data_IF_150666684242
#
_entry.id   IF_150666684242
#
_cell.length_a   1.000
_cell.length_b   1.000
_cell.length_c   1.000
_cell.angle_alpha   90.00
_cell.angle_beta   90.00
_cell.angle_gamma   90.00
#
_symmetry.space_group_name_H-M   'P 1'
#
loop_
_entity.id
_entity.type
_entity.pdbx_description
1 polymer ?
#
# COMPACT_ATOMS: atom_id res chain seq x y z
N UNK A 1 19.99 -7.76 -29.57
CA UNK A 1 19.92 -6.60 -28.15
C UNK A 1 18.05 -6.29 -29.01
N UNK A 2 17.38 -6.62 -27.49
CA UNK A 2 16.01 -6.33 -27.61
C UNK A 2 15.86 -5.06 -27.71
N UNK A 3 14.96 -4.22 -28.50
CA UNK A 3 14.88 -2.89 -28.44
C UNK A 3 12.99 -3.04 -27.65
N UNK A 4 13.03 -2.28 -26.63
CA UNK A 4 12.30 -2.92 -25.30
C UNK A 4 10.98 -1.75 -25.78
N UNK A 5 11.33 -0.78 -26.85
CA UNK A 5 9.78 -0.28 -26.99
C UNK A 5 9.44 -0.53 -28.47
N UNK A 6 9.89 -1.62 -29.42
CA UNK A 6 9.43 -1.79 -30.41
C UNK A 6 8.07 -2.09 -30.35
N UNK A 7 6.67 -1.50 -30.70
CA UNK A 7 5.79 -2.03 -30.97
C UNK A 7 4.92 -3.65 -30.32
N UNK A 8 5.93 -4.13 -31.40
CA UNK A 8 5.54 -5.57 -30.74
C UNK A 8 6.06 -6.31 -29.62
N UNK A 9 7.22 -5.91 -29.02
CA UNK A 9 7.42 -6.12 -27.62
C UNK A 9 6.33 -5.16 -26.70
N UNK A 10 5.99 -3.98 -27.18
CA UNK A 10 5.54 -3.05 -26.18
C UNK A 10 3.77 -3.67 -26.37
N UNK A 11 3.12 -4.37 -27.21
CA UNK A 11 1.91 -5.08 -27.53
C UNK A 11 1.93 -6.68 -26.45
N UNK A 12 2.72 -7.16 -27.00
CA UNK A 12 3.33 -8.61 -25.78
C UNK A 12 3.47 -8.43 -24.38
N UNK A 13 3.74 -7.52 -23.90
CA UNK A 13 3.99 -6.67 -22.50
C UNK A 13 2.80 -6.13 -21.95
N UNK A 14 2.46 -5.45 -23.03
CA UNK A 14 0.75 -5.55 -22.34
C UNK A 14 -0.46 -6.66 -22.30
N UNK A 15 -0.21 -7.29 -23.01
CA UNK A 15 -1.40 -9.05 -23.21
C UNK A 15 -0.70 -9.59 -21.61
N UNK A 16 1.04 -9.42 -21.38
CA UNK A 16 1.29 -10.09 -20.11
C UNK A 16 0.87 -9.26 -18.88
N UNK A 17 0.80 -7.65 -18.94
CA UNK A 17 -0.01 -6.71 -18.17
C UNK A 17 -1.19 -7.40 -17.93
N UNK A 18 -2.34 -7.23 -19.09
CA UNK A 18 -3.61 -7.91 -18.60
C UNK A 18 -3.88 -9.05 -17.66
N UNK A 19 -3.42 -10.13 -18.33
CA UNK A 19 -3.37 -11.68 -17.69
C UNK A 19 -3.01 -11.54 -16.22
N UNK A 20 -1.58 -10.24 -15.80
CA UNK A 20 -1.42 -10.31 -14.38
C UNK A 20 -2.19 -9.60 -14.36
N UNK A 21 -2.82 -8.38 -14.18
CA UNK A 21 -3.66 -7.73 -13.50
C UNK A 21 -5.03 -8.49 -12.69
N UNK A 22 -5.83 -9.52 -14.25
CA UNK A 22 -6.37 -10.78 -13.69
C UNK A 22 -5.96 -11.33 -12.31
N UNK A 23 -4.84 -11.70 -12.32
CA UNK A 23 -4.44 -12.45 -10.78
C UNK A 23 -4.56 -11.74 -9.88
N UNK A 24 -3.80 -10.36 -9.88
CA UNK A 24 -3.70 -9.69 -8.94
C UNK A 24 -5.20 -9.05 -8.49
N UNK A 25 -6.11 -8.84 -9.31
CA UNK A 25 -7.20 -9.16 -8.92
C UNK A 25 -7.91 -9.87 -8.48
N UNK A 26 -7.66 -11.32 -8.63
CA UNK A 26 -7.80 -12.62 -8.28
C UNK A 26 -7.15 -12.74 -6.38
N UNK A 27 -6.05 -12.30 -6.35
CA UNK A 27 -5.39 -12.07 -4.99
C UNK A 27 -6.26 -10.98 -4.20
N UNK A 28 -6.31 -9.47 -4.53
CA UNK A 28 -7.13 -8.60 -3.82
C UNK A 28 -8.19 -9.04 -3.47
N UNK A 29 -8.72 -9.45 -3.91
CA UNK A 29 -10.59 -9.94 -3.67
C UNK A 29 -10.81 -11.10 -2.63
N UNK A 30 -9.74 -12.08 -3.45
CA UNK A 30 -9.61 -13.18 -2.44
C UNK A 30 -9.33 -12.71 -0.91
N UNK A 31 -8.31 -11.76 -0.90
CA UNK A 31 -7.66 -11.20 0.82
C UNK A 31 -9.15 -10.71 1.17
N UNK A 32 -9.45 -9.56 0.29
CA UNK A 32 -10.93 -8.98 1.00
C UNK A 32 -12.00 -9.81 1.24
N UNK A 33 -12.38 -11.04 0.57
CA UNK A 33 -13.75 -11.46 0.94
C UNK A 33 -13.73 -12.24 2.25
N UNK A 34 -11.79 -13.19 2.78
CA UNK A 34 -11.86 -13.35 4.02
C UNK A 34 -11.79 -12.57 5.28
N UNK A 35 -11.37 -11.01 4.65
CA UNK A 35 -11.34 -10.39 5.85
C UNK A 35 -12.59 -9.50 5.91
N UNK A 36 -13.59 -9.67 5.30
CA UNK A 36 -15.12 -9.20 6.11
C UNK A 36 -15.87 -9.45 6.87
N UNK A 37 -15.90 -10.72 7.57
CA UNK A 37 -15.84 -11.06 8.97
C UNK A 37 -15.35 -10.12 10.26
N UNK A 38 -14.22 -9.75 9.69
CA UNK A 38 -13.78 -8.54 10.42
C UNK A 38 -14.59 -7.10 10.53
N UNK A 39 -14.04 -6.75 9.00
CA UNK A 39 -15.35 -5.52 8.75
C UNK A 39 -16.39 -5.73 9.46
N UNK A 40 -17.20 -6.24 9.17
CA UNK A 40 -18.66 -7.25 9.77
C UNK A 40 -18.30 -6.78 11.50
N UNK A 41 -17.57 -7.51 11.76
CA UNK A 41 -17.57 -7.54 13.64
C UNK A 41 -17.29 -5.86 14.15
N UNK A 42 -16.66 -5.17 13.06
CA UNK A 42 -16.65 -3.59 14.01
C UNK A 42 -17.90 -2.71 13.66
N UNK A 43 -18.14 -3.23 12.47
CA UNK A 43 -19.64 -2.12 12.00
C UNK A 43 -20.69 -3.00 12.86
N UNK A 44 -20.98 -3.66 13.06
CA UNK A 44 -22.08 -4.43 14.22
C UNK A 44 -21.61 -4.22 15.64
N UNK A 45 -20.67 -3.75 15.77
CA UNK A 45 -20.17 -2.92 17.41
C UNK A 45 -20.04 -4.37 18.16
N UNK A 46 -19.70 -5.31 17.57
CA UNK A 46 -18.89 -6.57 18.51
C UNK A 46 -17.44 -6.34 18.50
N UNK A 47 -16.56 -5.02 17.83
CA UNK A 47 -15.47 -4.89 18.57
C UNK A 47 -15.05 -3.59 18.26
N UNK A 48 -14.52 -3.21 19.23
CA UNK A 48 -14.50 -1.64 19.49
C UNK A 48 -13.52 -0.94 18.92
N UNK A 49 -14.66 0.27 17.59
CA UNK A 49 -13.85 1.00 16.83
C UNK A 49 -12.68 2.16 17.50
N UNK A 50 -11.55 1.97 17.12
CA UNK A 50 -10.28 2.92 17.24
C UNK A 50 -9.70 3.67 16.13
N UNK A 51 -9.80 4.75 16.36
CA UNK A 51 -9.12 5.61 15.49
C UNK A 51 -8.48 5.11 14.44
N UNK A 52 -7.46 4.43 14.72
CA UNK A 52 -6.28 3.91 13.31
C UNK A 52 -7.15 3.10 12.25
N UNK A 53 -8.31 2.69 12.39
CA UNK A 53 -9.04 1.83 11.74
C UNK A 53 -9.59 2.58 10.48
N UNK A 54 -9.82 4.07 10.55
CA UNK A 54 -9.95 4.97 9.76
C UNK A 54 -8.94 4.84 8.30
N UNK A 55 -8.10 4.67 8.75
CA UNK A 55 -6.44 4.40 7.59
C UNK A 55 -6.65 3.34 7.07
N UNK A 56 -7.11 2.09 7.89
CA UNK A 56 -7.21 0.86 6.99
C UNK A 56 -8.48 0.81 6.16
N UNK A 57 -9.47 0.88 6.67
CA UNK A 57 -11.06 0.66 5.65
C UNK A 57 -10.38 2.14 4.44
N UNK A 58 -9.90 2.81 4.90
CA UNK A 58 -9.73 3.98 3.75
C UNK A 58 -8.67 3.26 2.80
N UNK A 59 -7.87 2.90 3.21
CA UNK A 59 -6.80 1.81 2.43
C UNK A 59 -6.93 1.07 1.26
N UNK A 60 -8.22 0.05 2.54
CA UNK A 60 -8.48 -1.30 1.78
C UNK A 60 -9.29 -0.80 0.71
N UNK A 61 -10.60 0.31 1.03
CA UNK A 61 -11.39 0.20 -0.01
C UNK A 61 -11.41 1.27 -0.73
N UNK A 62 -10.21 2.07 -0.93
CA UNK A 62 -9.44 2.68 -2.27
C UNK A 62 -8.96 1.77 -3.04
N UNK A 63 -7.84 1.32 -2.41
CA UNK A 63 -7.04 0.04 -3.12
C UNK A 63 -8.45 -0.83 -4.12
N UNK A 64 -9.15 -1.17 -3.63
CA UNK A 64 -10.52 -2.12 -3.84
C UNK A 64 -10.87 -1.07 -5.52
N UNK A 65 -11.87 0.30 -5.36
CA UNK A 65 -12.06 0.98 -6.34
C UNK A 65 -10.63 1.31 -7.03
N UNK A 66 -9.44 0.86 -6.88
CA UNK A 66 -8.34 1.56 -8.09
C UNK A 66 -8.27 0.49 -8.85
N UNK A 67 -8.50 -1.05 -8.44
CA UNK A 67 -8.32 -2.41 -9.20
C UNK A 67 -9.53 -2.26 -9.87
N UNK A 68 -10.38 -2.00 -9.87
CA UNK A 68 -11.89 -2.33 -10.40
C UNK A 68 -11.71 -0.82 -11.36
N UNK A 69 -11.68 0.22 -11.20
CA UNK A 69 -11.26 1.42 -12.20
C UNK A 69 -10.20 0.68 -13.43
N UNK A 70 -8.79 0.15 -12.92
CA UNK A 70 -7.99 -0.26 -14.15
C UNK A 70 -8.92 -1.15 -14.61
N UNK A 71 -9.72 -2.18 -14.11
CA UNK A 71 -10.11 -3.08 -15.20
C UNK A 71 -10.95 -2.91 -16.15
N UNK A 72 -11.51 -1.81 -15.56
CA UNK A 72 -12.71 -0.72 -16.49
C UNK A 72 -12.40 -0.30 -17.15
N UNK A 73 -10.69 0.77 -17.33
CA UNK A 73 -10.33 0.85 -18.66
C UNK A 73 -8.87 0.15 -19.31
N UNK A 74 -8.99 -0.82 -18.62
CA UNK A 74 -8.61 -2.23 -20.03
C UNK A 74 -9.75 -2.67 -20.93
N UNK A 75 -10.87 -3.01 -20.31
CA UNK A 75 -11.89 -3.47 -20.90
C UNK A 75 -13.20 -2.59 -20.57
N UNK A 76 -13.26 -1.87 -21.20
CA UNK A 76 -14.70 -0.59 -21.18
C UNK A 76 -15.73 -1.46 -21.44
N UNK A 77 -16.99 -1.52 -20.88
CA UNK A 77 -17.92 -2.11 -21.47
C UNK A 77 -18.80 -1.18 -22.36
N UNK A 78 -18.21 0.25 -22.70
CA UNK A 78 -19.21 1.34 -23.34
C UNK A 78 -17.99 2.43 -23.42
N UNK A 79 -18.35 3.40 -24.12
CA UNK A 79 -17.64 4.68 -24.18
C UNK A 79 -17.16 5.23 -22.99
N UNK A 80 -16.70 5.53 -22.47
CA UNK A 80 -16.69 6.05 -21.38
C UNK A 80 -15.19 7.52 -21.10
N UNK A 81 -15.87 8.29 -20.41
CA UNK A 81 -13.93 9.29 -19.96
C UNK A 81 -12.93 8.96 -19.74
N UNK A 82 -12.32 8.36 -20.56
CA UNK A 82 -11.02 8.14 -20.17
C UNK A 82 -9.80 9.04 -19.23
N UNK A 83 -10.07 10.00 -19.45
CA UNK A 83 -9.45 11.08 -18.68
C UNK A 83 -10.27 10.89 -16.83
N UNK A 84 -11.35 11.18 -16.96
CA UNK A 84 -12.14 10.86 -15.77
C UNK A 84 -11.57 10.05 -14.53
N UNK A 85 -12.11 8.59 -15.43
CA UNK A 85 -12.04 7.02 -15.01
C UNK A 85 -10.27 7.04 -14.47
N UNK A 86 -9.43 7.53 -15.53
CA UNK A 86 -7.95 7.41 -14.88
C UNK A 86 -7.79 8.14 -13.87
N UNK A 87 -7.63 9.51 -13.59
CA UNK A 87 -7.55 10.36 -12.79
C UNK A 87 -8.09 10.11 -11.37
N UNK A 88 -9.43 9.41 -11.60
CA UNK A 88 -9.64 9.17 -10.47
C UNK A 88 -9.04 7.38 -9.73
N UNK A 89 -8.75 6.97 -10.68
CA UNK A 89 -8.12 5.19 -10.27
C UNK A 89 -6.59 5.59 -9.87
N UNK A 90 -5.73 6.48 -10.53
CA UNK A 90 -4.49 6.90 -10.30
C UNK A 90 -4.73 7.26 -8.30
N UNK A 91 -5.65 8.55 -8.35
CA UNK A 91 -5.67 9.41 -6.83
C UNK A 91 -5.94 8.28 -6.25
N UNK A 92 -7.41 7.38 -5.86
CA UNK A 92 -7.59 6.35 -5.21
C UNK A 92 -6.50 5.49 -4.58
N UNK A 93 -5.47 5.24 -5.99
CA UNK A 93 -4.75 4.06 -5.72
C UNK A 93 -3.20 4.55 -4.88
N UNK A 94 -3.28 6.14 -5.57
CA UNK A 94 -1.90 6.61 -4.79
C UNK A 94 -2.70 6.99 -2.87
N UNK A 95 -3.73 7.36 -3.11
CA UNK A 95 -4.09 7.15 -1.95
C UNK A 95 -4.03 6.35 -1.02
N UNK A 96 -5.03 5.39 -1.54
CA UNK A 96 -4.29 3.42 -0.54
C UNK A 96 -3.23 3.70 0.23
N UNK A 97 -1.71 3.73 -1.09
CA UNK A 97 -0.12 3.84 -0.43
C UNK A 97 -0.28 4.78 0.45
N UNK A 98 -0.85 6.12 0.41
CA UNK A 98 -0.43 7.05 1.10
C UNK A 98 -0.85 6.62 2.85
N UNK A 99 -2.43 5.63 2.77
CA UNK A 99 -2.64 5.32 3.74
C UNK A 99 -2.55 4.05 4.54
N UNK A 100 -1.59 3.22 3.51
CA UNK A 100 -1.02 2.23 4.05
C UNK A 100 0.31 2.62 4.75
N UNK A 101 1.12 3.28 4.21
CA UNK A 101 2.40 3.99 4.42
C UNK A 101 1.85 4.84 6.18
N UNK A 102 0.94 4.99 6.55
CA UNK A 102 0.16 5.47 7.30
C UNK A 102 0.15 4.77 8.50
N UNK A 103 -0.52 3.67 8.38
CA UNK A 103 -0.90 2.10 9.03
C UNK A 103 0.27 1.76 9.50
N UNK A 104 1.32 1.43 8.63
CA UNK A 104 3.38 1.09 8.91
C UNK A 104 3.81 2.39 9.86
N UNK A 105 3.41 3.36 9.77
CA UNK A 105 4.27 4.60 10.66
C UNK A 105 3.41 4.65 12.23
N UNK A 106 2.45 4.23 12.01
CA UNK A 106 1.22 4.21 13.51
C UNK A 106 2.30 2.99 14.18
N UNK A 107 2.71 1.97 13.56
CA UNK A 107 3.37 1.00 14.58
C UNK A 107 4.94 1.71 14.98
N UNK A 108 5.48 2.22 14.29
CA UNK A 108 6.58 3.05 14.83
C UNK A 108 6.48 4.13 15.95
N UNK A 109 5.49 4.97 15.50
CA UNK A 109 5.42 5.37 16.60
C UNK A 109 4.81 4.77 17.84
N UNK A 110 4.05 3.61 17.59
CA UNK A 110 3.80 3.19 19.14
C UNK A 110 4.73 2.39 19.76
N UNK A 111 6.09 2.10 18.79
CA UNK A 111 6.99 1.47 19.84
C UNK A 111 7.96 2.50 20.26
N UNK A 112 8.20 3.75 19.74
CA UNK A 112 8.71 4.88 20.11
C UNK A 112 7.86 5.64 20.57
N UNK A 113 6.55 5.44 21.84
CA UNK A 113 5.99 6.76 22.18
C UNK A 113 6.77 7.38 22.94
N UNK A 114 8.13 7.27 23.91
CA UNK A 114 9.01 8.19 24.39
C UNK A 114 9.82 9.03 23.86
N UNK A 115 9.96 8.83 22.75
CA UNK A 115 10.82 9.59 22.03
C UNK A 115 10.18 10.83 20.89
N UNK A 116 9.62 12.02 21.16
CA UNK A 116 9.07 12.97 20.45
C UNK A 116 9.88 13.46 19.38
N UNK A 117 11.10 13.66 19.17
CA UNK A 117 11.77 13.47 17.57
C UNK A 117 11.64 12.16 16.72
N UNK A 118 10.99 11.38 17.00
CA UNK A 118 11.66 10.14 15.85
C UNK A 118 9.77 10.40 15.65
N UNK A 119 8.79 10.64 16.33
CA UNK A 119 7.33 11.07 16.11
C UNK A 119 7.43 11.91 15.21
N UNK A 120 8.28 13.13 15.41
CA UNK A 120 8.25 14.44 14.67
C UNK A 120 8.67 13.68 13.45
N UNK A 121 9.54 13.64 13.33
CA UNK A 121 10.49 13.07 12.15
C UNK A 121 9.38 12.29 10.82
N UNK A 122 9.03 10.96 11.48
CA UNK A 122 8.17 10.29 10.79
C UNK A 122 6.78 10.95 10.23
N UNK A 123 5.72 11.82 11.50
CA UNK A 123 4.88 13.16 10.25
C UNK A 123 5.51 13.82 9.83
N UNK A 124 6.69 14.59 9.97
CA UNK A 124 7.25 15.22 8.23
C UNK A 124 7.42 14.31 7.31
N UNK A 125 8.06 13.01 7.31
CA UNK A 125 7.85 12.48 6.24
C UNK A 125 6.44 12.21 5.61
N UNK A 126 5.22 12.14 6.75
CA UNK A 126 4.08 11.06 5.96
C UNK A 126 3.77 12.77 5.18
N UNK A 127 3.73 13.82 5.76
CA UNK A 127 3.02 15.72 5.39
C UNK A 127 3.93 15.56 3.87
N UNK A 128 5.02 15.37 3.79
CA UNK A 128 5.88 15.39 2.66
C UNK A 128 5.25 14.85 1.55
N UNK A 129 4.77 13.09 1.85
CA UNK A 129 4.24 12.41 0.94
C UNK A 129 3.21 12.68 0.28
N UNK A 130 2.69 13.43 1.16
CA UNK A 130 1.11 13.72 0.71
C UNK A 130 0.91 14.98 -0.95
N UNK A 131 1.96 15.69 -0.61
CA UNK A 131 1.73 16.67 -2.10
C UNK A 131 2.39 15.59 -3.02
N UNK A 132 3.12 14.77 -3.12
CA UNK A 132 3.62 14.02 -4.23
C UNK A 132 2.43 13.13 -4.76
N UNK A 133 1.74 12.20 -3.47
CA UNK A 133 0.66 11.58 -3.89
C UNK A 133 -0.06 12.66 -4.94
N UNK A 134 -0.73 13.33 -4.63
CA UNK A 134 -1.93 14.39 -5.20
C UNK A 134 -1.46 15.05 -7.02
N UNK A 135 -0.16 15.18 -6.98
CA UNK A 135 0.68 15.39 -8.28
C UNK A 135 0.84 14.21 -8.93
N UNK A 136 1.16 13.07 -8.55
CA UNK A 136 1.45 11.84 -9.57
C UNK A 136 0.30 11.56 -9.82
N UNK A 137 -0.96 11.84 -9.76
CA UNK A 137 -2.22 11.35 -10.05
C UNK A 137 -2.47 12.20 -11.68
N UNK A 138 -1.47 13.53 -12.13
CA UNK A 138 -1.82 14.08 -13.11
C UNK A 138 -1.47 13.48 -14.46
N UNK A 139 -2.34 12.86 -15.00
CA UNK A 139 -1.71 11.99 -16.78
C UNK A 139 -3.08 12.66 -17.56
N UNK A 140 -3.10 12.33 -19.00
CA UNK A 140 -3.51 12.78 -20.10
C UNK A 140 -4.24 11.42 -20.95
N UNK A 141 -5.49 10.89 -20.43
CA UNK A 141 -6.00 10.06 -21.21
C UNK A 141 -6.94 10.47 -22.23
N UNK A 142 -6.59 9.20 -23.57
CA UNK A 142 -8.09 9.56 -24.23
C UNK A 142 -8.67 8.69 -24.86
N UNK A 143 -9.94 8.76 -25.51
CA UNK A 143 -10.59 7.23 -26.11
C UNK A 143 -9.90 6.66 -27.40
N UNK A 144 -9.86 5.78 -27.79
CA UNK A 144 -9.38 5.41 -28.81
C UNK A 144 -10.21 4.45 -29.52
N UNK A 145 -10.83 4.36 -30.21
CA UNK A 145 -12.05 3.54 -31.19
C UNK A 145 -11.13 1.93 -31.60
N UNK A 146 -11.91 0.88 -31.03
CA UNK A 146 -11.07 -0.31 -31.19
C UNK A 146 -10.05 -0.94 -30.13
N UNK A 147 -9.51 0.19 -29.22
CA UNK A 147 -8.30 -0.04 -28.61
C UNK A 147 -8.73 0.11 -27.01
N UNK A 148 -10.02 1.30 -26.47
CA UNK A 148 -10.46 1.80 -25.46
C UNK A 148 -9.52 2.96 -24.78
N UNK A 149 -9.01 2.82 -23.82
CA UNK A 149 -8.76 3.84 -23.31
C UNK A 149 -7.34 3.80 -23.36
N UNK A 150 -6.54 4.74 -23.55
CA UNK A 150 -5.03 4.95 -24.19
C UNK A 150 -4.64 6.40 -22.98
N UNK A 151 -3.27 5.93 -22.63
CA UNK A 151 -2.65 7.29 -21.80
C UNK A 151 -1.98 7.85 -22.60
N UNK A 152 -2.08 9.18 -23.23
CA UNK A 152 -1.34 9.96 -24.03
C UNK A 152 0.07 10.66 -23.35
N UNK A 153 -0.21 10.75 -22.12
CA UNK A 153 0.99 11.38 -22.03
C UNK A 153 0.87 11.26 -20.19
N UNK A 154 1.98 11.14 -19.62
CA UNK A 154 2.37 11.06 -17.86
C UNK A 154 3.28 11.24 -17.50
N UNK A 155 3.44 12.37 -16.59
CA UNK A 155 4.53 13.00 -15.82
C UNK A 155 5.60 12.11 -15.11
N UNK A 156 6.36 11.29 -16.23
CA UNK A 156 7.54 9.99 -15.34
C UNK A 156 7.90 10.54 -14.42
N UNK A 157 8.45 12.36 -14.51
CA UNK A 157 9.47 12.59 -13.50
C UNK A 157 9.24 12.72 -11.82
N UNK A 158 7.71 13.19 -11.59
CA UNK A 158 6.48 13.35 -11.03
C UNK A 158 6.34 11.68 -10.19
N UNK A 159 5.95 10.81 -11.05
CA UNK A 159 5.72 9.59 -10.89
C UNK A 159 6.90 8.83 -9.68
N UNK A 160 8.28 9.13 -10.62
CA UNK A 160 9.69 8.28 -10.55
C UNK A 160 9.98 8.88 -9.11
N UNK A 161 9.66 10.42 -8.96
CA UNK A 161 9.75 10.91 -7.53
C UNK A 161 9.09 10.29 -6.71
N UNK A 162 7.83 10.28 -6.33
CA UNK A 162 6.66 9.58 -5.84
C UNK A 162 6.99 7.97 -5.32
N UNK A 163 7.71 6.81 -6.00
CA UNK A 163 8.28 5.93 -5.80
C UNK A 163 9.55 5.78 -4.90
N UNK A 164 10.36 6.54 -5.80
CA UNK A 164 11.44 7.07 -5.03
C UNK A 164 11.30 7.43 -3.44
N UNK A 165 10.21 8.21 -3.16
CA UNK A 165 10.22 9.45 -1.73
C UNK A 165 9.08 8.28 -0.88
N UNK A 166 8.43 7.05 -1.72
CA UNK A 166 7.85 5.89 -0.92
C UNK A 166 8.84 4.44 -0.43
N UNK A 167 9.71 4.52 -1.45
CA UNK A 167 10.84 3.22 -1.06
C UNK A 167 11.94 4.11 0.08
N UNK A 168 12.26 5.23 -0.06
CA UNK A 168 12.75 5.97 0.99
C UNK A 168 11.92 5.88 2.63
N UNK A 169 10.61 6.13 2.54
CA UNK A 169 10.02 6.12 3.23
C UNK A 169 9.86 4.86 4.01
N UNK A 170 9.98 3.47 3.49
CA UNK A 170 9.40 2.30 3.80
C UNK A 170 11.22 1.68 4.70
N UNK A 171 11.74 2.34 4.29
CA UNK A 171 13.33 2.02 4.14
C UNK A 171 13.31 2.43 5.73
N UNK A 172 13.16 3.53 5.49
CA UNK A 172 13.33 4.60 7.02
C UNK A 172 12.49 4.14 7.90
N UNK A 173 11.24 3.91 7.76
CA UNK A 173 10.71 3.15 8.80
C UNK A 173 10.79 1.44 9.17
N UNK A 174 11.31 0.67 8.59
CA UNK A 174 11.80 -0.28 8.49
C UNK A 174 13.28 -0.22 9.08
N UNK A 175 14.12 0.60 8.88
CA UNK A 175 15.52 0.54 10.28
C UNK A 175 15.02 1.04 10.95
N UNK A 176 13.60 1.92 11.62
CA UNK A 176 13.19 2.41 13.15
C UNK A 176 12.90 1.42 13.71
N UNK A 177 12.35 0.55 12.98
CA UNK A 177 11.28 -0.83 13.55
C UNK A 177 12.12 -1.45 14.14
N UNK A 178 13.68 -1.84 13.05
CA UNK A 178 14.45 -2.78 13.15
C UNK A 178 15.61 -2.39 14.13
N UNK A 179 16.12 -1.41 14.40
CA UNK A 179 16.76 -0.56 15.16
C UNK A 179 16.18 -0.95 16.54
N UNK A 180 14.91 -0.72 17.05
CA UNK A 180 14.62 -0.63 18.11
C UNK A 180 14.15 -1.71 18.78
N UNK A 181 14.00 -3.10 17.70
CA UNK A 181 14.40 -4.49 18.14
C UNK A 181 15.12 -4.35 18.31
N UNK A 182 16.31 -4.49 17.99
CA UNK A 182 17.92 -4.88 18.12
C UNK A 182 18.67 -4.30 18.95
N UNK A 183 17.72 -3.32 19.97
CA UNK A 183 18.31 -2.50 20.69
C UNK A 183 17.46 -2.26 22.29
N UNK A 184 16.51 -3.25 22.48
CA UNK A 184 15.52 -3.06 23.14
C UNK A 184 16.19 -3.54 24.30
N UNK A 185 16.24 -2.99 25.56
CA UNK A 185 16.52 -3.57 26.72
C UNK A 185 15.96 -4.58 27.12
N UNK A 186 16.26 -6.36 27.86
CA UNK A 186 15.63 -6.93 28.20
C UNK A 186 15.41 -6.61 29.40
N UNK A 187 14.89 -5.62 29.66
CA UNK A 187 14.72 -5.27 30.93
C UNK A 187 13.17 -5.95 31.16
N UNK A 188 13.74 -6.74 32.41
CA UNK A 188 12.69 -7.77 33.14
C UNK A 188 11.55 -6.72 33.98
N UNK A 189 10.55 -6.72 34.05
CA UNK A 189 9.35 -6.02 34.55
C UNK A 189 8.31 -5.25 34.17
N UNK A 190 8.68 -4.57 33.04
CA UNK A 190 7.57 -4.53 31.90
C UNK A 190 7.13 -5.39 31.04
N UNK A 191 8.16 -6.29 31.42
CA UNK A 191 8.36 -7.40 29.94
C UNK A 191 7.21 -8.44 29.49
N UNK A 192 6.17 -8.24 30.13
CA UNK A 192 5.02 -9.39 29.93
C UNK A 192 4.23 -9.24 28.87
N UNK A 193 3.54 -7.81 28.71
CA UNK A 193 2.84 -7.55 27.71
C UNK A 193 3.43 -6.91 26.63
N UNK A 194 4.90 -5.85 27.27
CA UNK A 194 5.35 -5.49 25.96
C UNK A 194 6.53 -6.53 25.21
N UNK A 195 6.92 -7.43 25.62
CA UNK A 195 7.26 -8.94 25.05
C UNK A 195 6.59 -9.99 24.10
N UNK A 196 5.24 -9.76 24.78
CA UNK A 196 3.87 -10.48 23.65
C UNK A 196 3.46 -9.78 22.88
N UNK A 197 3.06 -8.12 22.88
CA UNK A 197 3.03 -7.57 21.69
C UNK A 197 3.90 -7.25 20.66
N UNK A 198 5.52 -6.97 21.08
CA UNK A 198 6.56 -6.75 20.68
C UNK A 198 6.78 -8.50 19.66
N UNK A 199 6.87 -9.94 20.27
CA UNK A 199 6.96 -10.67 19.71
C UNK A 199 5.80 -11.24 18.51
N UNK A 200 4.53 -10.50 18.70
CA UNK A 200 4.08 -10.50 17.56
C UNK A 200 4.04 -9.50 16.55
N UNK A 201 4.06 -8.19 17.11
CA UNK A 201 4.84 -7.30 15.55
C UNK A 201 5.82 -7.41 15.10
N UNK A 202 7.00 -8.04 15.75
CA UNK A 202 8.45 -8.72 15.17
C UNK A 202 8.45 -10.29 14.56
N UNK A 203 7.60 -11.30 14.78
CA UNK A 203 7.83 -12.04 14.46
C UNK A 203 7.35 -12.06 12.91
N UNK A 204 6.36 -11.50 12.62
CA UNK A 204 5.63 -11.34 11.69
C UNK A 204 5.98 -10.01 11.10
N UNK A 205 5.96 -9.03 11.64
CA UNK A 205 5.90 -7.84 11.64
C UNK A 205 7.20 -6.81 10.63
N UNK A 206 8.20 -7.63 11.40
CA UNK A 206 9.47 -6.93 10.30
C UNK A 206 9.79 -7.74 9.04
N UNK A 207 8.97 -8.69 8.63
CA UNK A 207 8.73 -9.16 7.43
C UNK A 207 7.78 -8.29 6.65
N UNK A 208 6.95 -7.63 7.43
CA UNK A 208 6.20 -7.30 6.13
C UNK A 208 6.78 -5.70 5.67
N UNK A 209 6.96 -5.55 6.57
CA UNK A 209 8.10 -3.87 6.56
C UNK A 209 9.28 -4.14 5.35
N UNK A 210 9.72 -5.35 5.21
CA UNK A 210 10.60 -5.62 3.82
C UNK A 210 9.97 -6.18 2.91
N UNK A 211 8.69 -6.26 3.07
CA UNK A 211 7.85 -6.97 1.89
C UNK A 211 7.49 -5.88 1.25
N UNK A 212 7.09 -4.64 2.13
CA UNK A 212 6.60 -3.36 1.49
C UNK A 212 8.01 -2.31 0.44
N UNK A 213 9.00 -2.40 1.55
CA UNK A 213 10.68 -1.93 1.02
C UNK A 213 10.57 -2.54 -0.53
N UNK A 214 10.94 -4.04 -0.60
CA UNK A 214 11.13 -5.02 -1.90
C UNK A 214 10.38 -4.54 -2.39
N UNK A 215 9.52 -4.39 -2.69
CA UNK A 215 8.16 -4.23 -4.07
C UNK A 215 8.08 -2.64 -4.32
N UNK A 216 8.61 -1.45 -3.81
CA UNK A 216 9.18 -0.22 -3.78
C UNK A 216 10.05 -0.32 -4.29
N UNK A 217 10.90 -0.79 -3.89
CA UNK A 217 12.32 -0.59 -4.75
C UNK A 217 12.14 -1.64 -5.92
N UNK A 218 11.66 -2.73 -6.19
CA UNK A 218 11.67 -2.90 -7.56
C UNK A 218 10.64 -2.07 -8.48
N UNK A 219 9.56 -1.82 -7.94
CA UNK A 219 8.48 -0.53 -9.02
C UNK A 219 10.03 0.68 -9.17
N UNK A 220 10.51 1.37 -8.15
CA UNK A 220 11.52 2.10 -8.69
C UNK A 220 12.36 1.97 -9.42
N UNK A 221 13.45 0.31 -9.66
CA UNK A 221 14.06 0.28 -10.39
C UNK A 221 13.31 0.22 -11.75
N UNK A 222 12.36 -0.44 -12.26
CA UNK A 222 11.90 -0.64 -13.48
C UNK A 222 11.61 0.59 -13.96
N UNK A 223 10.84 1.51 -12.79
CA UNK A 223 10.60 3.13 -13.17
C UNK A 223 12.09 3.77 -13.77
N UNK A 224 12.76 3.54 -13.31
CA UNK A 224 14.13 4.29 -13.38
C UNK A 224 14.66 3.73 -14.89
N UNK A 225 14.34 2.37 -15.17
CA UNK A 225 15.45 2.19 -16.46
C UNK A 225 14.05 2.08 -17.53
N UNK A 226 13.18 3.02 -17.56
CA UNK A 226 12.47 3.40 -18.36
C UNK A 226 12.56 2.29 -19.72
N UNK A 227 12.16 1.44 -19.51
CA UNK A 227 11.83 0.11 -20.33
C UNK A 227 10.96 0.33 -21.35
N UNK A 228 9.57 0.05 -21.07
CA UNK A 228 8.57 0.44 -21.23
C UNK A 228 7.29 0.63 -20.80
N UNK A 229 6.50 1.21 -20.99
CA UNK A 229 4.87 1.64 -19.94
C UNK A 229 4.24 0.31 -19.43
N UNK A 230 4.46 -0.61 -19.93
CA UNK A 230 3.79 -1.99 -19.38
C UNK A 230 4.65 -2.52 -18.64
N UNK A 231 5.87 -2.52 -18.51
CA UNK A 231 6.75 -3.25 -17.76
C UNK A 231 6.83 -2.38 -16.66
N UNK A 232 6.60 -0.98 -16.73
CA UNK A 232 6.90 -0.37 -15.19
C UNK A 232 5.53 -0.40 -14.77
N UNK A 233 4.32 -0.68 -14.94
CA UNK A 233 3.01 -0.71 -15.20
C UNK A 233 3.11 -2.28 -13.86
N UNK A 234 3.42 -3.59 -14.80
CA UNK A 234 3.46 -4.57 -14.19
C UNK A 234 4.44 -4.70 -12.93
N UNK A 235 5.41 -3.91 -12.36
CA UNK A 235 6.08 -3.73 -11.06
C UNK A 235 5.21 -2.61 -10.28
N UNK A 236 4.35 -1.45 -11.02
CA UNK A 236 4.21 -0.07 -9.82
C UNK A 236 2.38 -0.68 -9.41
N UNK A 237 1.84 -0.95 -10.13
CA UNK A 237 0.31 -1.97 -9.42
C UNK A 237 0.55 -2.81 -8.27
N UNK A 238 1.71 -3.87 -8.47
CA UNK A 238 1.85 -4.62 -7.47
C UNK A 238 2.53 -3.67 -5.55
N UNK A 239 3.42 -3.22 -6.19
CA UNK A 239 4.35 -1.57 -4.97
C UNK A 239 2.88 -1.20 -4.21
N UNK A 240 2.29 -1.08 -4.88
CA UNK A 240 0.60 -0.36 -4.51
C UNK A 240 -0.27 -1.62 -3.72
N UNK A 241 -0.70 -2.78 -3.81
CA UNK A 241 -1.11 -4.07 -3.34
C UNK A 241 -0.58 -4.65 -2.61
N UNK A 242 0.25 -4.87 -2.98
CA UNK A 242 1.30 -5.49 -1.58
C UNK A 242 1.22 -5.07 -0.20
N UNK A 243 1.74 -3.77 -0.14
CA UNK A 243 2.02 -3.12 1.00
C UNK A 243 0.70 -2.68 1.85
N UNK A 244 -0.53 -2.50 0.67
CA UNK A 244 -1.82 -2.29 1.22
C UNK A 244 -3.05 -3.63 2.17
N UNK A 245 -2.09 -4.92 1.58
CA UNK A 245 -2.75 -6.29 1.94
C UNK A 245 -2.01 -6.28 3.34
N UNK A 246 -0.86 -5.93 3.39
CA UNK A 246 0.20 -6.38 4.38
C UNK A 246 -0.31 -5.12 5.34
N UNK A 247 -0.57 -4.11 5.29
CA UNK A 247 -0.84 -2.89 6.13
C UNK A 247 -2.32 -3.47 6.48
N UNK A 248 -3.36 -3.97 5.71
CA UNK A 248 -4.15 -4.83 6.20
C UNK A 248 -4.66 -6.09 7.24
N UNK A 249 -3.97 -6.76 7.11
CA UNK A 249 -3.22 -7.78 7.87
C UNK A 249 -3.15 -7.67 9.31
N UNK A 250 -1.75 -6.73 9.25
CA UNK A 250 -1.17 -6.38 10.49
C UNK A 250 -2.31 -5.45 11.19
N UNK A 251 -3.00 -4.78 10.66
CA UNK A 251 -3.95 -3.89 11.59
C UNK A 251 -5.31 -4.72 12.19
N UNK A 252 -5.76 -5.90 11.37
CA UNK A 252 -6.32 -6.52 11.81
C UNK A 252 -5.84 -7.70 12.98
N UNK A 253 -4.64 -8.30 13.07
CA UNK A 253 -3.71 -8.97 13.88
C UNK A 253 -4.03 -7.82 15.46
N UNK A 254 -3.61 -6.70 15.22
CA UNK A 254 -3.50 -5.97 16.18
C UNK A 254 -4.44 -5.75 16.80
N UNK A 255 -5.93 -5.49 16.11
CA UNK A 255 -7.37 -5.55 16.52
C UNK A 255 -7.60 -6.53 17.82
N UNK A 256 -7.51 -7.68 17.28
CA UNK A 256 -7.70 -9.23 17.74
C UNK A 256 -6.87 -9.23 18.46
N UNK A 257 -5.60 -9.12 19.01
CA UNK A 257 -4.92 -8.84 19.96
C UNK A 257 -5.70 -7.95 21.35
N UNK A 258 -5.89 -7.11 21.03
CA UNK A 258 -6.30 -5.96 21.95
C UNK A 258 -7.58 -6.31 21.98
N UNK A 259 -8.37 -7.16 21.55
CA UNK A 259 -9.70 -7.37 21.68
C UNK A 259 -10.15 -8.54 23.18
N UNK A 260 -8.95 -9.46 22.62
CA UNK A 260 -8.47 -10.91 23.11
C UNK A 260 -7.73 -10.53 25.37
N UNK A 261 -7.29 -9.61 24.98
CA UNK A 261 -7.08 -8.96 26.09
C UNK A 261 -7.55 -7.99 26.92
N UNK A 262 -8.57 -7.37 26.42
CA UNK A 262 -9.96 -6.71 27.43
C UNK A 262 -11.13 -7.95 27.73
N UNK A 263 -11.11 -9.21 26.76
CA UNK A 263 -11.61 -9.95 28.05
C UNK A 263 -11.12 -10.93 28.42
N UNK A 264 -9.72 -11.24 28.63
CA UNK A 264 -9.40 -11.42 29.67
C UNK A 264 -8.65 -11.23 31.31
N UNK A 265 -8.97 -9.67 31.12
CA UNK A 265 -8.82 -8.98 32.52
C UNK A 265 -10.10 -9.23 33.02
N UNK A 266 -9.94 -10.33 34.53
CA UNK A 266 -11.64 -9.90 35.04
C UNK A 266 -11.98 -8.84 35.82
N UNK A 267 -13.22 -8.21 36.09
CA UNK A 267 -13.85 -7.28 36.51
C UNK A 267 -13.13 -6.93 37.87
N UNK A 268 -12.77 -5.60 37.97
CA UNK A 268 -12.17 -5.33 39.24
C UNK A 268 -13.50 -4.66 40.22
#
# INVERSE_FOLDING_TARGET
MVVWQSPEVVEKDSEIFIKFMYALLGIYVWEFVISLDFDWAIFSGRKHFRWPLVFYFLGRYCMLASIIGIMLAIQPPAQLNCQALYTFTEFVGNAACGFASINLALRVVAIWVQNKWIIGLVVVIILGHWPLILMGGVLTAVWVPGTGCAIVRRNTTVLGGLFIYSMCFDFTVFCLAAYKLAWAPRRAGFAKFQSRLVKMLFGDGLAYFFIAFLANLLATTFMLLDLNPAITSIFGVPAAIFPTIVACRIVRRLANFYSEEGQSSPPG
#
